data_IF_550125210967
#
_entry.id   IF_550125210967
#
_cell.length_a   1.000
_cell.length_b   1.000
_cell.length_c   1.000
_cell.angle_alpha   90.00
_cell.angle_beta   90.00
_cell.angle_gamma   90.00
#
_symmetry.space_group_name_H-M   'P 1'
#
loop_
_entity.id
_entity.type
_entity.pdbx_description
1 polymer ?
#
# COMPACT_ATOMS: atom_id res chain seq x y z
N UNK A 1 1.55 3.24 27.86
CA UNK A 1 1.90 3.41 26.59
C UNK A 1 1.62 2.24 26.25
N UNK A 2 0.57 2.32 24.70
CA UNK A 2 -0.62 0.99 24.11
C UNK A 2 1.03 1.00 22.84
N UNK A 3 1.10 -0.47 22.88
CA UNK A 3 2.21 -1.08 21.89
C UNK A 3 2.04 -0.23 20.67
N UNK A 4 2.58 0.43 19.77
CA UNK A 4 2.63 0.65 18.80
C UNK A 4 2.31 -0.59 17.67
N UNK A 5 3.40 -1.29 17.99
CA UNK A 5 3.44 -2.57 17.34
C UNK A 5 2.27 -3.03 17.40
N UNK A 6 1.53 -3.59 18.48
CA UNK A 6 0.23 -3.80 18.14
C UNK A 6 -1.18 -3.43 17.81
N UNK A 7 -0.63 -2.06 17.53
CA UNK A 7 -1.40 -1.23 16.59
C UNK A 7 -1.43 -1.57 15.19
N UNK A 8 -0.19 -1.90 14.52
CA UNK A 8 0.11 -1.52 13.17
C UNK A 8 -0.50 -3.52 12.28
N UNK A 9 -0.08 -4.31 13.77
CA UNK A 9 -0.65 -5.43 13.63
C UNK A 9 -1.98 -5.64 13.19
N UNK A 10 -2.74 -5.09 14.46
CA UNK A 10 -4.14 -4.87 14.43
C UNK A 10 -4.94 -4.40 12.73
N UNK A 11 -3.84 -2.89 12.58
CA UNK A 11 -4.00 -2.51 11.04
C UNK A 11 -4.23 -3.68 10.05
N UNK A 12 -3.58 -4.37 10.11
CA UNK A 12 -2.80 -5.23 8.91
C UNK A 12 -3.57 -6.25 8.75
N UNK A 13 -4.49 -6.40 10.15
CA UNK A 13 -5.26 -7.95 10.19
C UNK A 13 -7.05 -7.27 9.69
N UNK A 14 -6.94 -6.36 9.57
CA UNK A 14 -8.45 -5.77 9.07
C UNK A 14 -9.08 -6.44 7.96
N UNK A 15 -10.52 -6.99 7.96
CA UNK A 15 -10.94 -7.60 7.13
C UNK A 15 -11.26 -6.75 5.75
N UNK A 16 -11.42 -7.36 4.89
CA UNK A 16 -11.67 -6.96 3.72
C UNK A 16 -10.55 -5.97 3.03
N UNK A 17 -9.56 -5.63 3.76
CA UNK A 17 -8.21 -5.31 3.30
C UNK A 17 -7.65 -5.61 1.96
N UNK A 18 -7.30 -4.50 1.04
CA UNK A 18 -6.47 -5.00 -0.16
C UNK A 18 -5.44 -5.48 0.41
N UNK A 19 -4.20 -6.34 -0.07
CA UNK A 19 -3.32 -7.01 -0.04
C UNK A 19 -2.22 -5.96 -0.09
N UNK A 20 -2.47 -5.17 -0.76
CA UNK A 20 -1.17 -3.52 -1.05
C UNK A 20 -1.21 -3.25 0.22
N UNK A 21 -2.52 -2.72 0.53
CA UNK A 21 -2.62 -1.66 1.87
C UNK A 21 -1.92 -2.84 3.14
N UNK A 22 -2.62 -3.81 3.30
CA UNK A 22 -1.94 -4.77 4.42
C UNK A 22 -0.35 -4.92 4.46
N UNK A 23 0.28 -5.26 3.15
CA UNK A 23 1.78 -4.80 2.77
C UNK A 23 2.15 -3.55 3.36
N UNK A 24 1.15 -2.98 2.86
CA UNK A 24 1.92 -1.17 2.80
C UNK A 24 2.32 -1.07 4.43
N UNK A 25 1.19 -1.22 4.98
CA UNK A 25 1.09 -1.16 6.83
C UNK A 25 2.18 -1.86 7.46
N UNK A 26 2.54 -3.39 7.11
CA UNK A 26 3.63 -4.16 7.57
C UNK A 26 5.31 -3.84 7.19
N UNK A 27 5.28 -2.86 5.84
CA UNK A 27 6.63 -2.14 5.47
C UNK A 27 6.83 -1.14 6.62
N UNK A 28 5.43 -0.51 6.42
CA UNK A 28 5.80 0.94 7.29
C UNK A 28 5.60 0.91 8.73
N UNK A 29 5.46 -0.11 9.61
CA UNK A 29 5.49 -0.28 10.80
C UNK A 29 7.21 -1.05 10.52
N UNK A 30 7.29 -2.19 10.21
CA UNK A 30 9.33 -2.54 9.91
C UNK A 30 9.89 -1.47 9.82
N UNK A 31 9.79 -0.45 8.78
CA UNK A 31 10.47 0.98 8.70
C UNK A 31 10.85 1.27 9.88
N UNK A 32 9.25 1.79 10.44
CA UNK A 32 9.44 2.46 12.00
C UNK A 32 9.93 1.58 13.16
N UNK A 33 10.10 0.43 13.35
CA UNK A 33 10.80 0.00 13.92
C UNK A 33 12.59 -0.35 13.99
N UNK A 34 12.92 -0.41 12.55
CA UNK A 34 14.47 0.01 12.35
C UNK A 34 14.81 1.15 12.66
N UNK A 35 14.40 2.54 12.13
CA UNK A 35 14.19 3.83 12.96
C UNK A 35 14.40 3.99 14.45
N UNK A 36 13.84 3.13 15.23
CA UNK A 36 13.59 3.30 16.24
C UNK A 36 14.84 2.41 16.74
N UNK A 37 14.61 1.44 16.58
CA UNK A 37 16.75 0.38 17.19
C UNK A 37 18.10 1.54 16.26
N UNK A 38 17.97 2.00 15.53
CA UNK A 38 18.95 3.04 15.30
C UNK A 38 19.09 4.13 15.91
N UNK A 39 17.83 4.81 16.75
CA UNK A 39 17.93 5.99 17.48
C UNK A 39 18.35 5.66 18.68
N UNK A 40 17.51 4.50 19.00
CA UNK A 40 17.92 3.74 20.58
C UNK A 40 19.98 3.56 20.59
N UNK A 41 20.26 2.87 19.40
CA UNK A 41 21.94 2.22 19.45
C UNK A 41 22.35 3.58 19.25
N UNK A 42 22.05 4.65 18.64
CA UNK A 42 22.54 6.13 18.55
C UNK A 42 22.32 6.92 20.24
N UNK A 43 21.15 6.95 20.73
CA UNK A 43 21.29 7.73 22.20
C UNK A 43 22.38 7.11 23.08
N UNK A 44 22.53 5.15 22.94
CA UNK A 44 23.48 3.89 23.41
C UNK A 44 25.15 4.57 23.49
N UNK A 45 25.57 4.67 22.11
CA UNK A 45 26.52 5.39 21.86
C UNK A 45 27.07 6.63 22.47
N UNK A 46 25.87 7.81 22.45
CA UNK A 46 25.72 9.15 22.99
C UNK A 46 26.23 8.93 24.40
N UNK A 47 25.97 7.86 25.04
CA UNK A 47 25.78 7.87 26.86
C UNK A 47 27.41 6.57 27.44
N UNK A 48 27.12 6.17 26.19
CA UNK A 48 28.86 5.29 26.82
C UNK A 48 29.95 5.38 25.81
N UNK A 49 29.99 6.34 25.09
CA UNK A 49 30.96 6.70 24.23
C UNK A 49 31.75 5.39 23.01
N UNK A 50 31.16 4.21 23.86
CA UNK A 50 31.13 3.02 22.98
C UNK A 50 30.94 2.97 21.47
N UNK A 51 31.81 3.15 20.09
CA UNK A 51 30.92 2.84 19.15
C UNK A 51 29.89 1.69 18.81
N UNK A 52 28.92 2.16 17.93
CA UNK A 52 27.87 1.34 17.04
C UNK A 52 28.51 -0.15 15.89
N UNK A 53 28.20 -1.01 16.44
CA UNK A 53 28.72 -2.04 15.50
C UNK A 53 28.30 -1.66 14.25
N UNK A 54 29.50 -1.41 13.56
CA UNK A 54 29.30 -0.83 12.22
C UNK A 54 28.86 -2.41 11.03
N UNK A 55 28.61 -3.54 10.83
CA UNK A 55 27.95 -4.43 10.60
C UNK A 55 26.20 -4.57 10.55
N UNK A 56 26.48 -4.33 11.66
CA UNK A 56 24.55 -4.03 12.54
C UNK A 56 24.25 -2.50 11.75
N UNK A 57 25.25 -1.95 11.50
CA UNK A 57 24.53 -0.75 10.90
C UNK A 57 24.26 -0.44 9.85
N UNK A 58 25.00 -1.04 9.24
CA UNK A 58 25.14 -1.49 7.85
C UNK A 58 24.15 -2.09 7.07
N UNK A 59 23.92 -3.33 8.01
CA UNK A 59 22.63 -4.39 7.74
C UNK A 59 21.69 -3.42 7.74
N UNK A 60 21.67 -2.70 9.21
CA UNK A 60 19.81 -2.16 9.42
C UNK A 60 19.50 -1.24 8.20
N UNK A 61 20.94 -0.11 7.81
CA UNK A 61 20.53 0.33 6.56
C UNK A 61 20.24 -0.30 5.40
N UNK A 62 20.46 -1.09 4.86
CA UNK A 62 20.55 -1.89 4.21
C UNK A 62 18.95 -2.57 3.67
N UNK A 63 18.65 -3.41 4.85
CA UNK A 63 17.37 -2.91 5.20
C UNK A 63 16.29 -2.34 4.94
N UNK A 64 16.77 -1.03 5.47
CA UNK A 64 15.37 0.31 4.57
C UNK A 64 16.03 0.91 3.62
N UNK A 65 16.68 0.37 2.91
CA UNK A 65 16.57 0.57 1.24
C UNK A 65 15.65 -0.43 0.62
N UNK A 66 15.74 -1.60 0.69
CA UNK A 66 14.91 -2.81 0.35
C UNK A 66 13.63 -2.34 0.65
N UNK A 67 12.95 -2.08 2.31
CA UNK A 67 12.03 -1.67 2.43
C UNK A 67 11.34 -0.78 2.07
N UNK A 68 12.27 0.41 1.45
CA UNK A 68 11.52 1.51 1.34
C UNK A 68 11.72 2.02 -0.37
N UNK A 69 12.03 0.82 -0.84
CA UNK A 69 12.03 0.20 -2.59
C UNK A 69 10.52 -0.29 -2.62
N UNK A 70 10.45 -1.61 -1.78
CA UNK A 70 9.11 -2.13 -2.15
C UNK A 70 7.82 -1.20 -1.28
N UNK A 71 7.89 -0.05 -0.27
CA UNK A 71 6.84 0.77 -0.28
C UNK A 71 6.61 1.48 -1.77
N UNK A 72 7.89 2.37 -2.23
CA UNK A 72 7.25 3.14 -3.14
C UNK A 72 7.14 2.30 -4.44
N UNK A 73 7.31 1.22 -5.04
CA UNK A 73 6.66 -0.01 -5.35
C UNK A 73 5.09 0.16 -5.49
N UNK A 74 4.45 -0.29 -4.09
CA UNK A 74 3.46 -0.39 -4.12
C UNK A 74 2.64 0.71 -3.93
N UNK A 75 3.07 2.07 -3.77
CA UNK A 75 2.34 3.30 -3.81
C UNK A 75 2.60 3.53 -5.26
N UNK A 76 3.24 3.63 -5.96
CA UNK A 76 2.85 3.72 -7.51
C UNK A 76 2.08 2.68 -8.22
N UNK A 77 1.98 1.47 -7.82
CA UNK A 77 0.80 0.52 -8.04
C UNK A 77 -0.37 0.72 -7.73
N UNK A 78 -0.81 1.39 -6.49
CA UNK A 78 -2.12 2.00 -5.53
C UNK A 78 -2.12 3.47 -6.64
N UNK A 79 -1.47 4.11 -6.82
CA UNK A 79 -1.29 5.33 -7.69
C UNK A 79 -2.11 4.90 -9.01
N UNK A 80 -1.05 4.10 -9.82
CA UNK A 80 -1.63 3.60 -10.89
C UNK A 80 -2.90 3.33 -11.23
N UNK A 81 -3.03 1.95 -10.15
CA UNK A 81 -4.82 1.71 -9.85
C UNK A 81 -5.69 2.83 -9.53
N UNK A 82 -5.59 3.60 -8.76
CA UNK A 82 -6.53 5.29 -9.28
C UNK A 82 -6.81 5.40 -10.10
N UNK A 83 -5.68 6.17 -10.57
CA UNK A 83 -5.65 6.79 -12.19
C UNK A 83 -6.23 5.91 -12.85
N UNK A 84 -6.27 4.79 -13.18
CA UNK A 84 -7.20 3.44 -14.49
C UNK A 84 -8.49 4.10 -13.57
N UNK A 85 -9.05 3.61 -12.42
CA UNK A 85 -10.48 3.70 -11.98
C UNK A 85 -10.75 5.16 -12.64
N UNK A 86 -10.34 6.23 -12.35
CA UNK A 86 -10.88 7.66 -12.24
C UNK A 86 -10.90 7.99 -13.77
N UNK A 87 -9.92 7.08 -14.64
CA UNK A 87 -10.13 7.21 -16.26
C UNK A 87 -11.38 6.41 -17.16
N UNK A 88 -11.63 5.37 -16.13
CA UNK A 88 -13.12 4.75 -16.44
C UNK A 88 -13.67 5.02 -16.23
N UNK A 89 -14.53 6.01 -14.88
CA UNK A 89 -15.17 7.25 -14.48
C UNK A 89 -15.58 8.43 -15.31
N UNK A 90 -14.01 8.94 -15.89
CA UNK A 90 -14.44 9.77 -16.71
C UNK A 90 -14.80 9.32 -18.42
N UNK A 91 -14.46 8.24 -18.67
CA UNK A 91 -14.86 7.58 -20.06
C UNK A 91 -16.46 7.55 -19.74
N UNK A 92 -16.97 6.49 -18.78
CA UNK A 92 -18.61 6.92 -18.14
C UNK A 92 -19.05 7.95 -18.59
N UNK A 93 -18.72 9.18 -17.84
CA UNK A 93 -19.27 10.47 -17.64
C UNK A 93 -19.35 11.19 -19.36
N UNK A 94 -18.31 10.85 -20.13
CA UNK A 94 -18.56 11.39 -21.89
C UNK A 94 -19.35 10.63 -22.31
N UNK A 95 -19.03 9.24 -21.90
CA UNK A 95 -20.08 8.04 -22.67
C UNK A 95 -21.34 8.85 -22.51
N UNK A 96 -22.05 9.24 -21.06
CA UNK A 96 -23.30 9.39 -20.54
C UNK A 96 -23.62 10.74 -21.04
N UNK A 97 -22.87 11.41 -21.71
CA UNK A 97 -23.41 12.96 -21.99
C UNK A 97 -24.03 12.51 -23.70
N UNK A 98 -23.21 11.18 -24.61
CA UNK A 98 -23.14 11.32 -25.88
C UNK A 98 -24.72 10.19 -26.10
N UNK A 99 -25.17 9.63 -24.99
CA UNK A 99 -26.02 8.13 -25.00
C UNK A 99 -27.17 8.78 -24.32
N UNK A 100 -28.24 8.52 -25.28
CA UNK A 100 -29.73 8.52 -24.79
C UNK A 100 -29.87 7.38 -23.88
N UNK A 101 -30.69 7.47 -22.67
CA UNK A 101 -31.47 6.46 -21.78
C UNK A 101 -31.17 4.95 -22.37
N UNK A 102 -32.04 4.84 -23.29
CA UNK A 102 -32.39 2.98 -23.83
C UNK A 102 -31.20 2.93 -24.57
N UNK A 103 -29.89 3.25 -25.06
CA UNK A 103 -28.67 3.38 -26.23
C UNK A 103 -27.79 2.55 -24.38
N UNK A 104 -27.96 3.45 -23.90
CA UNK A 104 -27.01 3.28 -22.15
C UNK A 104 -27.64 1.80 -21.32
N UNK A 105 -29.10 2.01 -21.37
CA UNK A 105 -29.41 0.49 -20.53
C UNK A 105 -28.87 -0.81 -21.33
N UNK A 106 -29.28 -0.40 -22.89
CA UNK A 106 -28.24 -1.29 -23.83
C UNK A 106 -26.77 -1.60 -22.83
N UNK A 107 -26.31 -0.91 -23.26
CA UNK A 107 -24.71 -0.67 -23.29
C UNK A 107 -24.10 -1.81 -21.29
N UNK A 108 -25.05 -1.22 -20.17
CA UNK A 108 -25.19 -1.46 -19.14
C UNK A 108 -25.63 -3.27 -18.94
N UNK A 109 -26.81 -3.63 -19.67
CA UNK A 109 -27.15 -4.80 -19.66
C UNK A 109 -26.06 -5.87 -20.37
N UNK A 110 -25.31 -5.68 -21.50
CA UNK A 110 -24.76 -6.47 -22.25
C UNK A 110 -23.32 -6.16 -21.27
N UNK A 111 -22.46 -5.13 -21.08
CA UNK A 111 -21.11 -5.01 -19.52
C UNK A 111 -21.93 -6.00 -18.36
N UNK A 112 -23.17 -6.58 -17.68
CA UNK A 112 -23.38 -7.27 -16.85
C UNK A 112 -23.67 -8.57 -17.36
N UNK A 113 -23.92 -8.71 -18.19
CA UNK A 113 -23.75 -10.19 -18.99
C UNK A 113 -22.12 -10.72 -19.12
N UNK A 114 -21.47 -10.32 -19.78
CA UNK A 114 -20.21 -10.34 -20.14
C UNK A 114 -19.63 -10.02 -18.45
N UNK A 115 -19.37 -9.75 -17.40
CA UNK A 115 -19.34 -9.74 -15.90
C UNK A 115 -19.51 -11.62 -15.61
N UNK A 116 -20.89 -11.58 -15.88
CA UNK A 116 -21.66 -12.37 -15.07
C UNK A 116 -20.82 -13.56 -16.31
N UNK A 117 -20.46 -13.69 -17.29
CA UNK A 117 -19.58 -14.82 -17.97
C UNK A 117 -18.61 -15.13 -17.27
N UNK A 118 -17.62 -14.07 -17.38
CA UNK A 118 -15.91 -13.53 -16.47
C UNK A 118 -16.59 -14.44 -14.86
N UNK A 119 -17.34 -14.27 -14.31
CA UNK A 119 -17.29 -14.80 -12.91
C UNK A 119 -17.95 -16.42 -12.87
N UNK A 120 -18.37 -16.95 -13.74
CA UNK A 120 -18.88 -18.02 -13.69
C UNK A 120 -17.67 -19.20 -14.32
N UNK A 121 -17.05 -18.74 -14.79
CA UNK A 121 -15.42 -19.50 -15.12
C UNK A 121 -14.57 -19.41 -13.95
#
# INVERSE_FOLDING_TARGET
MTNTTDAACAAANAPGLPDDTRRLIEIEDAIAKIRTQIATADLTRQRTAKPIDSDWFHRARTALRHLNRERAEIVARQSGRRRRARLKDMIIAVLRERHDSAAWAAVLAEARARLQREEAC
#
